data_IF_709607638784
#
_entry.id   IF_709607638784
#
_cell.length_a   1.000
_cell.length_b   1.000
_cell.length_c   1.000
_cell.angle_alpha   90.00
_cell.angle_beta   90.00
_cell.angle_gamma   90.00
#
_symmetry.space_group_name_H-M   'P 1'
#
loop_
_entity.id
_entity.type
_entity.pdbx_description
1 polymer ?
#
# COMPACT_ATOMS: atom_id res chain seq x y z
N UNK A 1 -6.96 -1.27 -29.66
CA UNK A 1 -7.62 -0.91 -29.04
C UNK A 1 -7.50 0.33 -29.26
N UNK A 2 -8.47 1.47 -29.55
CA UNK A 2 -8.20 3.04 -29.05
C UNK A 2 -8.96 3.32 -27.73
N UNK A 3 -7.82 3.81 -26.97
CA UNK A 3 -8.06 4.59 -26.06
C UNK A 3 -9.20 5.40 -25.82
N UNK A 4 -9.85 5.50 -24.87
CA UNK A 4 -10.91 6.60 -24.21
C UNK A 4 -10.08 8.59 -24.36
N UNK A 5 -11.30 9.51 -25.11
CA UNK A 5 -10.36 10.74 -24.88
C UNK A 5 -10.12 11.10 -23.74
N UNK A 6 -10.61 10.56 -22.43
CA UNK A 6 -10.62 10.76 -21.02
C UNK A 6 -8.92 10.15 -20.88
N UNK A 7 -8.72 9.13 -21.83
CA UNK A 7 -7.48 8.83 -21.02
C UNK A 7 -6.01 9.75 -20.98
N UNK A 8 -5.06 9.13 -20.02
CA UNK A 8 -4.04 9.95 -19.94
C UNK A 8 -3.15 9.24 -20.97
N UNK A 9 -2.82 9.96 -22.06
CA UNK A 9 -1.70 9.28 -22.85
C UNK A 9 -0.24 9.38 -22.71
N UNK A 10 0.55 8.43 -23.07
CA UNK A 10 1.95 8.79 -22.93
C UNK A 10 2.40 9.52 -23.00
N UNK A 11 2.18 9.86 -24.63
CA UNK A 11 3.15 11.16 -25.34
C UNK A 11 2.53 12.63 -24.68
N UNK A 12 1.60 12.47 -23.81
CA UNK A 12 1.28 13.86 -23.46
C UNK A 12 1.72 14.09 -21.58
N UNK A 13 2.36 12.74 -20.86
CA UNK A 13 2.91 12.97 -19.64
C UNK A 13 3.91 14.69 -19.44
N UNK A 14 3.49 15.10 -18.56
CA UNK A 14 3.87 16.03 -17.63
C UNK A 14 5.63 15.63 -16.78
N UNK A 15 6.02 14.57 -17.75
CA UNK A 15 7.66 14.34 -18.14
C UNK A 15 7.88 13.68 -16.09
N UNK A 16 9.19 13.90 -16.25
CA UNK A 16 9.97 13.32 -14.58
C UNK A 16 10.92 14.72 -15.02
N UNK A 17 11.03 14.77 -13.31
CA UNK A 17 12.20 15.74 -12.49
C UNK A 17 13.54 15.77 -12.92
N UNK A 18 14.04 14.54 -13.32
CA UNK A 18 15.19 14.40 -14.51
C UNK A 18 15.19 13.97 -15.84
N UNK A 19 15.64 15.06 -16.81
CA UNK A 19 15.49 14.29 -18.31
C UNK A 19 15.94 13.36 -18.35
N UNK A 20 15.66 12.66 -19.37
CA UNK A 20 16.09 11.02 -19.80
C UNK A 20 15.80 10.56 -21.34
N UNK A 21 16.85 9.92 -22.19
CA UNK A 21 16.84 9.23 -23.52
C UNK A 21 15.22 9.03 -23.37
N UNK A 22 14.61 8.78 -24.14
CA UNK A 22 13.24 7.95 -24.51
C UNK A 22 13.88 7.06 -24.88
N UNK A 23 12.85 5.47 -24.20
CA UNK A 23 12.92 4.13 -24.86
C UNK A 23 12.40 4.03 -26.17
N UNK A 24 13.07 3.43 -27.42
CA UNK A 24 12.67 2.98 -28.10
C UNK A 24 11.32 2.32 -28.73
N UNK A 25 11.08 1.27 -27.82
CA UNK A 25 10.24 -0.16 -27.54
C UNK A 25 9.07 0.19 -26.59
N UNK A 26 9.36 1.20 -25.43
CA UNK A 26 8.69 1.20 -24.19
C UNK A 26 7.79 2.72 -24.13
N UNK A 27 6.58 2.30 -23.81
CA UNK A 27 6.20 3.98 -23.05
C UNK A 27 6.56 4.66 -21.96
N UNK A 28 6.12 5.70 -21.73
CA UNK A 28 7.63 6.40 -20.30
C UNK A 28 6.28 5.57 -19.30
N UNK A 29 5.15 5.23 -19.26
CA UNK A 29 4.45 4.32 -17.82
C UNK A 29 4.99 3.12 -18.02
N UNK A 30 5.19 2.37 -19.06
CA UNK A 30 5.84 0.96 -18.93
C UNK A 30 7.34 1.13 -18.09
N UNK A 31 8.11 2.09 -18.71
CA UNK A 31 9.30 2.55 -18.52
C UNK A 31 9.22 2.63 -16.55
N UNK A 32 8.49 3.34 -15.83
CA UNK A 32 8.27 3.46 -15.01
C UNK A 32 7.47 2.33 -13.96
N UNK A 33 6.90 1.59 -14.26
CA UNK A 33 6.29 -0.07 -13.84
C UNK A 33 7.68 -0.48 -13.56
N UNK A 34 8.73 -1.03 -14.55
CA UNK A 34 9.47 -1.64 -14.55
C UNK A 34 11.00 -1.07 -13.99
N UNK A 35 10.96 0.28 -13.37
CA UNK A 35 12.00 0.25 -12.75
C UNK A 35 11.29 0.64 -11.03
N UNK A 36 9.78 0.37 -10.99
CA UNK A 36 9.03 -0.04 -9.74
C UNK A 36 9.80 -1.71 -9.40
N UNK A 37 9.29 -2.24 -10.19
CA UNK A 37 9.88 -3.92 -10.14
C UNK A 37 10.96 -4.25 -9.41
N UNK A 38 11.62 -3.51 -10.58
CA UNK A 38 13.09 -3.67 -10.00
C UNK A 38 13.63 -3.28 -8.97
N UNK A 39 12.84 -2.03 -8.38
CA UNK A 39 13.37 -1.42 -6.86
C UNK A 39 13.39 -2.70 -5.62
N UNK A 40 14.09 -1.96 -4.73
CA UNK A 40 15.02 -2.99 -3.47
C UNK A 40 13.36 -2.66 -2.63
N UNK A 41 12.92 -1.83 -2.92
CA UNK A 41 11.07 -1.67 -1.93
C UNK A 41 10.53 -2.43 -2.43
N UNK A 42 10.02 -2.77 -3.20
CA UNK A 42 9.11 -3.82 -4.32
C UNK A 42 9.31 -4.92 -3.90
N UNK A 43 10.83 -5.22 -3.74
CA UNK A 43 11.15 -6.79 -3.59
C UNK A 43 10.71 -6.72 -2.20
N UNK A 44 10.80 -5.93 -0.81
CA UNK A 44 10.43 -5.98 0.52
C UNK A 44 9.21 -6.06 0.86
N UNK A 45 8.34 -6.02 0.18
CA UNK A 45 6.98 -6.02 -0.15
C UNK A 45 6.30 -7.86 0.31
N UNK A 46 7.18 -8.62 -0.02
CA UNK A 46 6.96 -9.81 0.59
C UNK A 46 7.20 -10.39 1.46
N UNK A 47 8.06 -9.78 2.62
CA UNK A 47 8.19 -9.80 3.99
C UNK A 47 7.44 -8.61 4.25
N UNK A 48 6.34 -7.83 4.32
CA UNK A 48 5.56 -6.90 4.97
C UNK A 48 3.86 -7.68 5.04
N UNK A 49 3.73 -7.56 6.89
CA UNK A 49 2.44 -8.28 6.72
C UNK A 49 1.38 -7.24 6.19
N UNK A 50 0.05 -7.70 5.74
CA UNK A 50 -0.78 -6.98 4.80
C UNK A 50 -1.81 -6.59 6.73
N UNK A 51 -2.81 -7.28 6.95
CA UNK A 51 -3.06 -6.96 8.23
C UNK A 51 -3.34 -8.07 9.43
N UNK A 52 -2.95 -8.80 9.39
CA UNK A 52 -2.61 -9.66 10.85
C UNK A 52 -0.75 -10.26 10.70
N UNK A 53 -0.53 -9.70 11.65
CA UNK A 53 0.91 -9.68 12.38
C UNK A 53 1.20 -11.39 12.21
N UNK A 54 2.03 -11.82 11.24
CA UNK A 54 2.89 -13.25 10.76
C UNK A 54 1.46 -13.97 11.56
N UNK A 55 0.50 -14.66 10.94
CA UNK A 55 0.27 -16.16 11.03
C UNK A 55 1.03 -17.42 10.85
N UNK A 56 1.16 -18.13 11.85
CA UNK A 56 2.10 -19.53 11.34
C UNK A 56 1.09 -19.74 9.90
N UNK A 57 1.23 -20.12 8.68
CA UNK A 57 0.98 -20.26 7.50
C UNK A 57 1.10 -20.07 6.28
N UNK A 58 1.54 -20.30 5.43
CA UNK A 58 1.61 -19.80 3.99
C UNK A 58 0.48 -19.65 3.31
N UNK A 59 -0.61 -19.57 4.08
CA UNK A 59 -1.75 -18.70 2.72
C UNK A 59 -2.26 -17.38 3.55
N UNK A 60 -1.56 -16.74 4.36
CA UNK A 60 -1.81 -15.54 4.46
C UNK A 60 -1.36 -14.55 3.52
N UNK A 61 -1.66 -13.06 3.07
CA UNK A 61 -1.40 -12.09 2.26
C UNK A 61 -0.31 -10.80 2.23
N UNK A 62 0.52 -11.56 1.57
CA UNK A 62 1.69 -9.98 1.97
C UNK A 62 1.82 -8.71 1.70
N UNK A 63 1.97 -7.64 1.43
CA UNK A 63 1.85 -6.71 0.73
C UNK A 63 2.15 -7.10 -0.93
N UNK A 64 3.01 -7.49 -1.09
CA UNK A 64 3.38 -7.89 -2.12
C UNK A 64 1.71 -8.48 -3.53
N UNK A 65 1.39 -9.62 -2.66
CA UNK A 65 0.40 -10.19 -3.38
C UNK A 65 -1.00 -9.17 -2.94
N UNK A 66 -1.13 -8.62 -1.74
CA UNK A 66 -1.97 -7.07 -2.26
C UNK A 66 -2.02 -6.13 -3.53
N UNK A 67 -0.55 -5.60 -3.73
CA UNK A 67 -0.35 -4.59 -4.59
C UNK A 67 -0.67 -5.38 -6.01
N UNK A 68 -0.36 -6.88 -6.23
CA UNK A 68 -0.81 -7.92 -7.92
C UNK A 68 -2.23 -7.54 -7.65
N UNK A 69 -3.02 -7.91 -6.67
CA UNK A 69 -4.56 -8.19 -6.65
C UNK A 69 -5.03 -6.38 -6.46
N UNK A 70 -4.50 -5.75 -5.71
CA UNK A 70 -5.13 -4.27 -6.48
C UNK A 70 -4.84 -3.91 -7.59
N UNK A 71 -3.40 -4.42 -8.71
CA UNK A 71 -3.46 -4.26 -9.79
C UNK A 71 -4.16 -5.11 -10.84
N UNK A 72 -4.48 -6.21 -10.53
CA UNK A 72 -5.65 -7.09 -11.30
C UNK A 72 -6.62 -6.12 -11.35
N UNK A 73 -7.28 -6.39 -10.06
CA UNK A 73 -9.06 -5.34 -9.81
C UNK A 73 -9.00 -4.29 -10.63
N UNK A 74 -7.98 -2.85 -10.36
CA UNK A 74 -7.85 -1.81 -11.25
C UNK A 74 -8.03 -1.85 -12.75
N UNK A 75 -6.86 -2.99 -12.99
CA UNK A 75 -6.65 -2.97 -14.73
C UNK A 75 -7.99 -3.62 -15.16
N UNK A 76 -8.56 -4.27 -14.28
CA UNK A 76 -10.03 -4.88 -15.01
C UNK A 76 -10.77 -3.27 -15.48
N UNK A 77 -10.88 -2.96 -14.38
CA UNK A 77 -11.74 -1.37 -14.72
C UNK A 77 -11.90 -0.38 -15.69
N UNK A 78 -9.89 0.21 -15.28
CA UNK A 78 -9.32 0.72 -16.39
C UNK A 78 -9.56 0.50 -17.67
N UNK A 79 -9.51 -1.75 -18.07
CA UNK A 79 -9.58 -1.91 -19.23
C UNK A 79 -10.98 -1.20 -19.84
N UNK A 80 -12.24 -1.71 -19.07
CA UNK A 80 -13.57 -1.72 -19.39
C UNK A 80 -13.68 -0.16 -19.44
N UNK A 81 -13.11 0.99 -19.18
CA UNK A 81 -13.38 1.99 -19.44
C UNK A 81 -12.52 2.59 -20.37
N UNK A 82 -11.70 1.77 -20.83
CA UNK A 82 -10.75 1.66 -22.22
C UNK A 82 -9.69 3.47 -21.59
N UNK A 83 -8.86 3.19 -20.02
CA UNK A 83 -8.04 4.31 -19.80
C UNK A 83 -6.71 3.48 -19.78
N UNK A 84 -5.58 3.99 -19.51
CA UNK A 84 -3.98 3.58 -19.94
C UNK A 84 -4.22 2.63 -18.72
N UNK A 85 -3.76 1.55 -18.90
CA UNK A 85 -3.39 0.63 -18.52
C UNK A 85 -1.99 0.67 -17.68
N UNK A 86 -0.97 1.00 -18.63
CA UNK A 86 0.36 1.08 -17.71
C UNK A 86 0.67 2.15 -17.01
N UNK A 87 0.04 3.23 -17.14
CA UNK A 87 -0.04 4.07 -16.01
C UNK A 87 -0.68 3.52 -14.91
N UNK A 88 -1.93 3.00 -14.97
CA UNK A 88 -2.59 2.30 -14.05
C UNK A 88 -1.85 1.23 -12.87
N UNK A 89 -0.99 0.29 -13.77
CA UNK A 89 -0.25 -0.35 -13.40
C UNK A 89 1.16 0.00 -12.71
N UNK A 90 1.79 1.27 -13.10
CA UNK A 90 2.94 1.29 -12.22
C UNK A 90 2.25 2.21 -11.34
N UNK A 91 1.57 2.66 -11.01
CA UNK A 91 0.75 3.36 -9.89
C UNK A 91 0.28 2.09 -8.99
N UNK A 92 -0.43 1.53 -9.23
CA UNK A 92 -0.86 0.38 -8.41
C UNK A 92 0.85 -0.67 -7.86
N UNK A 93 1.59 -0.89 -8.85
CA UNK A 93 2.48 -1.66 -8.06
C UNK A 93 3.45 -1.18 -7.28
N UNK A 94 3.22 0.53 -7.35
CA UNK A 94 4.12 1.73 -6.55
C UNK A 94 3.18 2.05 -5.38
N UNK A 95 2.19 1.84 -5.29
CA UNK A 95 1.50 3.03 -4.44
C UNK A 95 1.72 2.57 -2.63
N UNK A 96 2.41 1.22 -2.32
CA UNK A 96 2.33 0.90 -0.95
C UNK A 96 4.41 0.42 -0.36
N UNK A 97 5.18 1.18 -1.54
CA UNK A 97 6.15 0.81 -1.27
C UNK A 97 6.88 1.56 -0.01
N UNK A 98 6.53 2.64 0.40
CA UNK A 98 6.75 3.13 1.79
C UNK A 98 5.88 2.54 3.02
N UNK A 99 4.94 1.39 3.00
CA UNK A 99 4.29 1.36 4.07
C UNK A 99 5.41 0.65 4.93
N UNK A 100 5.32 0.70 6.23
CA UNK A 100 6.07 0.25 7.67
C UNK A 100 6.30 -1.21 7.38
N UNK A 101 6.80 -1.95 8.40
CA UNK A 101 6.66 -3.40 9.12
C UNK A 101 4.93 -3.17 9.93
N UNK A 102 4.62 -4.28 9.96
CA UNK A 102 3.59 -5.04 10.76
C UNK A 102 2.45 -3.85 10.20
N UNK A 103 2.19 -3.57 9.16
CA UNK A 103 1.33 -3.04 8.69
C UNK A 103 0.24 -1.57 9.26
N UNK A 104 -0.70 -1.38 9.85
CA UNK A 104 -0.98 -0.25 10.12
C UNK A 104 -0.93 0.02 11.57
N UNK A 105 -0.21 -1.13 12.34
CA UNK A 105 0.20 -0.74 13.49
C UNK A 105 1.51 -0.25 13.49
N UNK A 106 2.51 -0.64 12.93
CA UNK A 106 3.47 0.28 12.62
C UNK A 106 3.47 1.41 12.08
N UNK A 107 2.88 1.93 10.90
CA UNK A 107 2.13 3.15 10.78
C UNK A 107 1.71 4.12 11.70
N UNK A 108 1.15 3.55 12.89
CA UNK A 108 0.58 4.09 13.70
C UNK A 108 2.31 3.94 15.06
N UNK A 109 2.44 3.30 14.96
CA UNK A 109 4.06 3.57 15.91
C UNK A 109 4.64 4.46 15.28
N UNK A 110 4.57 4.88 14.15
CA UNK A 110 5.92 5.56 13.74
C UNK A 110 5.01 6.94 13.85
N UNK A 111 3.84 7.13 13.20
CA UNK A 111 3.12 8.38 13.16
C UNK A 111 3.23 9.28 14.29
N UNK A 112 2.62 8.06 15.47
CA UNK A 112 3.01 8.89 17.11
C UNK A 112 4.39 9.38 17.32
N UNK A 113 5.38 8.45 16.74
CA UNK A 113 6.74 9.00 17.17
C UNK A 113 7.85 9.75 16.65
N UNK A 114 7.02 10.37 15.53
CA UNK A 114 7.76 11.19 14.61
C UNK A 114 7.21 12.77 14.82
N UNK A 115 8.10 13.23 14.73
CA UNK A 115 7.66 15.03 15.17
C UNK A 115 6.37 15.69 13.86
N UNK A 116 6.94 14.98 12.46
CA UNK A 116 6.18 15.19 12.15
C UNK A 116 4.68 14.56 11.46
N UNK A 117 4.54 13.37 12.25
CA UNK A 117 3.86 12.36 11.64
C UNK A 117 4.50 11.40 10.78
N UNK A 118 3.37 10.77 10.83
CA UNK A 118 4.00 9.36 9.52
C UNK A 118 2.94 8.97 8.32
N UNK A 119 2.77 9.01 7.10
CA UNK A 119 1.95 8.26 6.69
C UNK A 119 2.59 7.39 5.34
N UNK A 120 2.06 6.42 5.15
CA UNK A 120 2.95 5.51 4.43
C UNK A 120 2.60 6.00 2.79
N UNK A 121 1.82 6.66 2.18
CA UNK A 121 1.46 7.23 0.87
C UNK A 121 2.81 8.30 0.91
N UNK A 122 2.74 9.08 1.91
CA UNK A 122 3.95 9.94 1.22
C UNK A 122 5.55 9.94 1.28
N UNK A 123 5.50 8.52 2.34
CA UNK A 123 6.62 8.08 2.60
C UNK A 123 7.20 6.71 1.25
N UNK A 124 5.74 6.11 0.20
CA UNK A 124 5.77 5.58 -0.55
C UNK A 124 6.74 6.77 -1.98
N UNK A 125 6.03 7.88 -1.86
CA UNK A 125 6.39 8.88 -2.70
C UNK A 125 8.22 9.58 -2.87
N UNK A 126 8.38 9.47 -1.46
CA UNK A 126 9.42 10.14 -0.84
C UNK A 126 10.52 8.96 -1.18
N UNK A 127 10.06 7.53 -1.18
CA UNK A 127 10.92 6.24 -1.73
C UNK A 127 10.84 6.45 -3.05
N UNK A 128 10.19 6.82 -3.84
CA UNK A 128 10.35 6.59 -5.14
C UNK A 128 11.22 7.72 -5.68
N UNK A 129 11.39 8.89 -4.96
CA UNK A 129 12.02 10.06 -5.50
C UNK A 129 13.08 10.26 -4.80
N UNK A 130 13.40 9.82 -3.39
CA UNK A 130 14.76 10.21 -2.13
C UNK A 130 15.10 8.90 -2.57
N UNK A 131 14.63 7.78 -1.68
CA UNK A 131 15.62 6.76 -1.23
C UNK A 131 15.70 6.21 -2.67
N UNK A 132 14.75 6.15 -3.27
CA UNK A 132 15.31 4.78 -4.60
C UNK A 132 15.68 5.34 -5.64
N UNK A 133 15.90 7.20 -5.68
CA UNK A 133 15.31 7.94 -7.06
C UNK A 133 15.14 7.03 -8.41
N UNK A 134 14.23 6.90 -8.57
CA UNK A 134 13.48 6.02 -9.84
C UNK A 134 12.96 7.14 -10.47
N UNK A 135 12.75 8.41 -10.31
CA UNK A 135 13.09 9.51 -11.58
C UNK A 135 11.56 8.58 -12.43
N UNK A 136 10.35 8.76 -11.56
CA UNK A 136 9.43 8.44 -11.95
C UNK A 136 8.41 9.22 -12.77
N UNK A 137 7.59 9.32 -13.48
CA UNK A 137 6.55 10.56 -14.63
C UNK A 137 5.62 11.14 -13.38
N UNK A 138 5.27 12.20 -13.32
CA UNK A 138 4.23 13.10 -12.39
C UNK A 138 3.13 12.11 -12.66
N UNK A 139 2.74 11.70 -12.91
CA UNK A 139 1.18 10.75 -13.01
C UNK A 139 1.30 9.45 -12.22
N UNK A 140 2.58 9.04 -11.88
CA UNK A 140 2.79 7.72 -11.47
C UNK A 140 2.79 8.03 -10.15
N UNK A 141 3.92 8.94 -10.00
CA UNK A 141 4.11 10.10 -8.31
C UNK A 141 3.22 10.56 -8.03
N UNK A 142 1.85 11.27 -8.15
CA UNK A 142 0.27 11.70 -8.06
C UNK A 142 -0.39 10.57 -7.72
N UNK A 143 -0.84 9.09 -8.47
CA UNK A 143 -1.51 8.70 -8.39
C UNK A 143 -0.97 7.66 -7.38
N UNK A 144 0.59 7.78 -7.18
CA UNK A 144 1.41 7.01 -5.76
C UNK A 144 0.60 7.74 -4.07
N UNK A 145 0.93 9.28 -4.12
CA UNK A 145 0.76 9.58 -3.17
C UNK A 145 -0.83 10.13 -2.80
N UNK A 146 -1.99 10.10 -3.79
CA UNK A 146 -3.52 9.98 -3.76
C UNK A 146 -4.44 8.70 -4.25
N UNK A 147 -3.65 7.75 -3.48
CA UNK A 147 -4.21 6.58 -3.71
C UNK A 147 -5.18 6.30 -2.30
N UNK A 148 -4.89 7.16 -1.12
CA UNK A 148 -5.73 7.03 -0.04
C UNK A 148 -4.97 8.34 0.96
N UNK A 149 -5.83 8.59 1.63
CA UNK A 149 -6.78 9.69 2.46
C UNK A 149 -7.46 11.35 1.94
N UNK A 150 -7.36 12.04 1.77
CA UNK A 150 -7.91 13.61 1.31
C UNK A 150 -7.84 13.93 -0.15
N UNK A 151 -6.57 13.37 -0.45
CA UNK A 151 -6.09 14.12 -1.60
C UNK A 151 -7.00 13.24 -3.11
N UNK A 152 -7.12 13.63 -3.99
CA UNK A 152 -7.49 13.52 -5.32
C UNK A 152 -6.37 13.61 -6.47
N UNK A 153 -5.84 12.57 -7.41
CA UNK A 153 -5.42 11.73 -8.23
C UNK A 153 -5.35 13.06 -9.31
N UNK A 154 -4.82 13.62 -9.82
CA UNK A 154 -5.27 14.39 -11.19
C UNK A 154 -5.37 13.37 -12.19
N UNK A 155 -5.51 12.24 -12.57
CA UNK A 155 -5.93 11.63 -14.03
C UNK A 155 -7.01 10.29 -13.14
N UNK A 156 -7.53 10.06 -14.18
CA UNK A 156 -9.04 8.94 -14.05
C UNK A 156 -8.59 7.49 -13.71
N UNK A 157 -7.22 7.27 -13.75
CA UNK A 157 -6.31 6.15 -13.70
C UNK A 157 -6.16 5.95 -12.42
N UNK A 158 -5.45 7.55 -11.72
CA UNK A 158 -5.10 7.64 -10.23
C UNK A 158 -6.33 7.51 -9.54
N UNK A 159 -7.30 8.27 -9.71
CA UNK A 159 -9.11 7.72 -9.25
C UNK A 159 -9.14 6.61 -9.05
N UNK A 160 -9.32 5.60 -9.99
CA UNK A 160 -9.54 4.40 -10.21
C UNK A 160 -8.14 3.50 -9.02
N UNK A 161 -7.45 3.41 -9.05
CA UNK A 161 -5.89 3.51 -7.89
C UNK A 161 -6.88 3.20 -6.57
N UNK A 162 -7.47 4.76 -6.19
CA UNK A 162 -7.75 4.47 -4.51
C UNK A 162 -9.26 3.09 -4.27
N UNK A 163 -10.07 2.99 -5.46
CA UNK A 163 -10.96 2.76 -5.95
C UNK A 163 -10.55 0.93 -5.62
N UNK A 164 -9.37 0.92 -6.77
CA UNK A 164 -9.07 -0.66 -6.62
C UNK A 164 -8.47 -1.09 -5.68
N UNK A 165 -7.34 -0.56 -4.90
CA UNK A 165 -7.13 -0.50 -3.45
C UNK A 165 -8.57 -1.13 -2.19
N UNK A 166 -9.13 -0.22 -1.78
CA UNK A 166 -10.10 -0.41 -1.16
C UNK A 166 -11.31 -1.87 -1.34
N UNK A 167 -11.47 -2.20 -2.99
CA UNK A 167 -12.28 -2.88 -3.38
C UNK A 167 -11.28 -4.22 -3.04
N UNK A 168 -9.97 -4.16 -2.90
CA UNK A 168 -8.86 -5.45 -2.72
C UNK A 168 -9.16 -5.57 -0.72
N UNK A 169 -8.73 -4.67 -0.75
CA UNK A 169 -8.53 -4.70 1.07
C UNK A 169 -9.56 -5.43 1.80
N UNK A 170 -10.85 -4.51 1.44
CA UNK A 170 -12.23 -4.36 2.44
C UNK A 170 -12.46 -6.55 1.95
N UNK A 171 -11.98 -6.76 0.70
CA UNK A 171 -12.43 -8.57 0.19
C UNK A 171 -11.63 -9.13 1.00
N UNK A 172 -10.18 -9.00 1.01
CA UNK A 172 -8.93 -9.66 1.30
C UNK A 172 -9.26 -9.88 2.89
N UNK A 173 -9.52 -8.89 3.86
CA UNK A 173 -9.60 -8.60 4.43
C UNK A 173 -10.76 -9.83 5.11
N UNK A 174 -12.03 -9.58 4.67
CA UNK A 174 -13.00 -10.58 5.31
C UNK A 174 -12.43 -12.00 4.98
N UNK A 175 -11.83 -12.74 3.76
CA UNK A 175 -11.44 -13.76 3.75
C UNK A 175 -10.13 -14.49 4.50
N UNK A 176 -9.38 -13.37 5.13
CA UNK A 176 -8.65 -13.84 6.10
C UNK A 176 -8.76 -13.44 7.49
N UNK A 177 -9.92 -13.03 7.83
CA UNK A 177 -10.79 -12.76 9.32
C UNK A 177 -11.75 -13.83 9.29
N UNK A 178 -12.08 -14.38 8.36
CA UNK A 178 -12.83 -15.67 8.24
C UNK A 178 -12.07 -16.73 8.32
N UNK A 179 -10.62 -17.09 7.97
CA UNK A 179 -9.75 -18.03 8.53
C UNK A 179 -9.13 -18.10 9.56
N UNK A 180 -9.04 -17.03 10.15
CA UNK A 180 -8.46 -16.57 11.37
C UNK A 180 -9.59 -17.25 12.53
N UNK A 181 -10.79 -17.18 11.98
CA UNK A 181 -11.85 -17.20 12.66
C UNK A 181 -12.17 -16.22 14.01
N UNK A 182 -11.93 -14.69 13.15
CA UNK A 182 -12.20 -13.55 14.07
C UNK A 182 -13.68 -13.47 13.88
N UNK A 183 -13.65 -13.74 12.55
CA UNK A 183 -15.78 -13.58 12.18
C UNK A 183 -16.02 -14.78 11.83
N UNK A 184 -17.23 -15.38 11.35
CA UNK A 184 -17.83 -15.99 10.53
C UNK A 184 -18.70 -15.16 9.81
N UNK A 185 -19.60 -16.31 8.60
CA UNK A 185 -19.80 -15.13 7.47
C UNK A 185 -21.68 -15.03 7.97
N UNK A 186 -21.72 -15.76 8.84
CA UNK A 186 -23.35 -14.78 9.54
C UNK A 186 -23.16 -13.80 10.43
N UNK A 187 -21.93 -13.44 10.57
CA UNK A 187 -21.52 -11.97 11.29
C UNK A 187 -21.58 -10.88 9.82
N UNK A 188 -21.47 -10.92 8.85
CA UNK A 188 -21.23 -10.59 7.74
C UNK A 188 -22.98 -9.28 7.61
N UNK A 189 -22.82 -8.26 7.15
CA UNK A 189 -24.58 -7.63 6.98
C UNK A 189 -25.38 -8.12 6.08
N UNK A 190 -26.26 -9.15 6.52
CA UNK A 190 -27.18 -9.78 5.33
C UNK A 190 -27.93 -8.50 4.30
N UNK A 191 -28.06 -7.07 4.67
CA UNK A 191 -28.55 -6.59 3.71
C UNK A 191 -26.75 -5.95 2.85
N UNK A 192 -25.85 -6.20 2.91
CA UNK A 192 -24.78 -5.52 2.36
C UNK A 192 -24.52 -6.46 1.25
N UNK A 193 -24.47 -8.24 1.97
CA UNK A 193 -24.36 -9.41 1.28
C UNK A 193 -25.01 -9.37 0.13
N UNK A 194 -26.80 -9.32 0.18
CA UNK A 194 -27.87 -9.25 -0.87
C UNK A 194 -27.32 -7.78 -1.81
N UNK A 195 -26.70 -7.25 -1.62
CA UNK A 195 -26.16 -5.91 -2.35
C UNK A 195 -24.95 -6.49 -3.82
N UNK A 196 -23.78 -6.86 -2.66
CA UNK A 196 -22.50 -6.84 -3.29
C UNK A 196 -22.58 -8.51 -3.29
N UNK A 197 -23.18 -9.07 -3.20
CA UNK A 197 -22.96 -10.83 -3.10
C UNK A 197 -22.13 -11.62 -2.00
N UNK A 198 -22.39 -12.78 -2.07
CA UNK A 198 -22.18 -13.58 -0.58
C UNK A 198 -20.61 -14.03 -0.79
N UNK A 199 -20.28 -14.39 -1.54
CA UNK A 199 -18.58 -14.62 -2.39
C UNK A 199 -17.47 -14.06 -2.25
N UNK A 200 -16.46 -13.70 -2.20
CA UNK A 200 -15.43 -12.80 -2.31
C UNK A 200 -15.08 -12.70 -3.72
N UNK A 201 -15.65 -13.47 -4.85
CA UNK A 201 -15.50 -13.20 -6.23
C UNK A 201 -17.10 -12.60 -6.65
N UNK A 202 -17.90 -12.93 -5.76
CA UNK A 202 -19.23 -11.80 -6.58
C UNK A 202 -19.12 -10.29 -6.31
N UNK A 203 -18.79 -10.12 -4.52
CA UNK A 203 -18.57 -9.14 -4.16
C UNK A 203 -17.41 -7.65 -5.19
N UNK A 204 -16.42 -8.48 -5.95
CA UNK A 204 -15.27 -7.88 -6.48
C UNK A 204 -16.15 -7.87 -7.83
N UNK A 205 -17.10 -8.35 -8.56
CA UNK A 205 -17.36 -8.81 -9.76
C UNK A 205 -18.77 -7.22 -9.63
N UNK A 206 -19.41 -7.04 -8.46
CA UNK A 206 -20.59 -6.13 -8.28
C UNK A 206 -19.81 -4.89 -8.41
N UNK A 207 -18.67 -5.22 -7.63
CA UNK A 207 -18.09 -3.57 -7.11
C UNK A 207 -17.56 -2.81 -8.81
N UNK A 208 -16.87 -3.81 -9.28
CA UNK A 208 -15.93 -3.38 -10.55
C UNK A 208 -16.80 -3.25 -11.68
N UNK A 209 -18.16 -4.10 -11.76
CA UNK A 209 -18.94 -3.79 -12.77
C UNK A 209 -19.36 -2.05 -12.76
N UNK A 210 -20.11 -2.57 -11.36
CA UNK A 210 -20.75 -1.18 -11.06
C UNK A 210 -20.10 0.19 -11.42
N UNK A 211 -18.37 0.55 -11.19
CA UNK A 211 -17.96 1.83 -11.57
C UNK A 211 -17.81 1.60 -12.82
N UNK A 212 -17.43 0.87 -13.81
CA UNK A 212 -17.39 0.74 -15.24
C UNK A 212 -18.84 1.17 -15.84
N UNK A 213 -20.04 0.69 -15.22
CA UNK A 213 -20.98 1.26 -16.27
C UNK A 213 -21.64 2.36 -15.39
N UNK A 214 -21.20 2.94 -14.61
CA UNK A 214 -21.54 4.38 -13.87
C UNK A 214 -20.66 4.81 -14.45
N UNK A 215 -19.43 4.65 -14.66
CA UNK A 215 -18.38 5.35 -15.13
C UNK A 215 -18.01 5.80 -16.87
N UNK A 216 -18.70 5.10 -17.53
CA UNK A 216 -18.64 4.78 -19.01
C UNK A 216 -19.17 5.83 -20.15
N UNK A 217 -17.69 6.55 -20.79
CA UNK A 217 -18.07 7.28 -21.53
C UNK A 217 -18.17 8.67 -20.52
N UNK A 218 -17.90 8.93 -19.41
CA UNK A 218 -17.81 10.31 -18.58
C UNK A 218 -16.18 10.74 -17.99
N UNK A 219 -16.04 11.80 -18.03
CA UNK A 219 -15.00 12.37 -17.37
C UNK A 219 -14.87 12.27 -16.30
N UNK A 220 -14.98 10.89 -15.48
CA UNK A 220 -15.17 10.73 -14.08
C UNK A 220 -15.50 9.05 -13.79
N UNK A 221 -15.21 9.16 -12.35
CA UNK A 221 -14.88 7.75 -11.59
C UNK A 221 -16.28 7.94 -10.80
N UNK A 222 -17.21 7.25 -10.89
CA UNK A 222 -18.23 6.80 -10.68
C UNK A 222 -18.38 5.85 -9.88
N UNK A 223 -19.46 5.66 -8.52
CA UNK A 223 -20.27 4.28 -8.07
C UNK A 223 -21.74 4.80 -7.86
N UNK A 224 -22.03 3.95 -8.28
CA UNK A 224 -24.15 4.15 -7.98
C UNK A 224 -24.02 4.44 -6.32
N UNK A 225 -25.25 5.13 -5.67
CA UNK A 225 -25.26 5.46 -4.01
C UNK A 225 -25.69 4.58 -3.47
N UNK A 226 -26.09 3.44 -4.29
CA UNK A 226 -26.39 2.15 -3.77
C UNK A 226 -25.47 1.40 -3.11
N UNK A 227 -24.71 0.84 -4.31
CA UNK A 227 -23.11 0.39 -4.21
C UNK A 227 -22.18 0.93 -3.12
N UNK A 228 -22.22 2.10 -3.38
CA UNK A 228 -20.87 2.64 -2.44
C UNK A 228 -21.71 2.74 -0.77
N UNK A 229 -22.76 2.76 -0.91
CA UNK A 229 -23.46 2.91 0.40
C UNK A 229 -23.09 0.99 1.27
N UNK A 230 -23.16 0.51 0.19
CA UNK A 230 -22.94 -0.98 0.93
C UNK A 230 -21.66 -0.92 0.83
N UNK A 231 -20.80 -0.65 0.24
CA UNK A 231 -18.99 -0.78 0.34
C UNK A 231 -18.71 -0.14 1.60
N UNK A 232 -19.11 0.96 1.83
CA UNK A 232 -19.12 1.95 3.37
C UNK A 232 -19.84 1.28 4.61
N UNK A 233 -20.69 0.69 4.66
CA UNK A 233 -21.14 -0.08 5.54
C UNK A 233 -20.50 -1.34 5.68
N UNK A 234 -19.87 -2.23 4.79
CA UNK A 234 -18.92 -3.12 5.21
C UNK A 234 -17.32 -2.96 5.49
N UNK A 235 -17.07 -1.73 4.89
CA UNK A 235 -16.08 -1.26 5.65
C UNK A 235 -16.13 -0.58 7.06
N UNK A 236 -17.30 -0.06 7.68
CA UNK A 236 -17.06 0.00 8.63
C UNK A 236 -17.73 -0.83 9.97
N UNK A 237 -18.14 -2.05 8.91
CA UNK A 237 -18.19 -3.34 9.79
C UNK A 237 -16.71 -3.67 10.21
N UNK A 238 -15.94 -3.81 9.22
CA UNK A 238 -14.56 -4.85 9.44
C UNK A 238 -13.95 -3.66 10.07
N UNK A 239 -14.15 -2.44 10.29
CA UNK A 239 -13.35 -1.49 11.23
C UNK A 239 -13.62 -1.84 12.69
N UNK A 240 -15.08 -2.17 12.99
CA UNK A 240 -15.36 -2.07 14.40
C UNK A 240 -15.26 -3.70 14.97
N UNK A 241 -15.23 -4.79 14.24
CA UNK A 241 -15.66 -5.91 14.13
C UNK A 241 -13.47 -6.62 14.22
N UNK A 242 -13.12 -6.07 13.14
CA UNK A 242 -12.00 -6.91 12.73
C UNK A 242 -10.45 -6.24 13.34
N UNK A 243 -10.60 -4.88 12.91
CA UNK A 243 -9.49 -4.04 13.02
C UNK A 243 -9.46 -3.41 14.71
N UNK A 244 -10.45 -3.09 15.18
CA UNK A 244 -10.31 -2.64 16.64
C UNK A 244 -10.41 -3.62 18.04
N UNK A 245 -11.46 -4.68 17.84
CA UNK A 245 -11.78 -5.43 18.53
C UNK A 245 -11.44 -7.29 18.63
N UNK A 246 -10.61 -7.23 17.70
CA UNK A 246 -9.90 -8.15 17.92
C UNK A 246 -8.42 -8.80 18.82
N UNK A 247 -8.06 -10.16 19.07
CA UNK A 247 -7.45 -10.07 19.79
C UNK A 247 -5.88 -9.96 19.43
N UNK A 248 -6.02 -9.04 18.42
CA UNK A 248 -5.07 -8.60 18.12
C UNK A 248 -4.71 -6.81 18.71
N UNK A 249 -5.07 -6.41 19.03
CA UNK A 249 -4.89 -5.64 19.77
C UNK A 249 -3.47 -5.57 21.19
N UNK A 250 -3.18 -7.02 21.36
CA UNK A 250 -2.54 -7.57 22.81
C UNK A 250 -0.92 -7.46 21.68
N UNK A 251 -1.37 -7.78 19.88
CA UNK A 251 0.24 -7.43 19.94
C UNK A 251 0.80 -6.63 18.90
N UNK A 252 -0.65 -5.87 18.93
CA UNK A 252 -0.13 -4.30 18.27
C UNK A 252 0.79 -3.31 19.42
N UNK A 253 0.46 -3.55 20.72
CA UNK A 253 1.11 -3.07 21.70
C UNK A 253 2.78 -3.43 21.67
N UNK A 254 2.69 -4.93 21.22
CA UNK A 254 4.09 -5.71 21.17
C UNK A 254 4.76 -4.63 20.01
N UNK A 255 4.40 -4.14 18.56
CA UNK A 255 4.62 -4.05 17.53
C UNK A 255 5.20 -2.68 17.66
N UNK A 256 4.23 -1.79 18.80
CA UNK A 256 4.25 -0.22 19.43
C UNK A 256 5.81 -0.09 19.93
N UNK A 257 6.15 -1.66 21.17
CA UNK A 257 7.48 -1.16 21.79
C UNK A 257 8.82 -1.85 20.86
N UNK A 258 8.44 -2.71 19.64
CA UNK A 258 9.45 -2.76 18.99
C UNK A 258 9.99 -1.77 17.92
N UNK A 259 8.90 -0.79 17.57
CA UNK A 259 9.04 0.12 16.70
C UNK A 259 9.67 1.43 17.45
N UNK A 260 9.01 1.59 18.46
CA UNK A 260 9.46 2.46 19.79
C UNK A 260 10.90 2.13 20.00
N UNK A 261 11.17 0.81 21.05
CA UNK A 261 12.91 0.60 20.78
C UNK A 261 13.90 0.99 19.58
N UNK A 262 13.39 0.41 18.38
CA UNK A 262 14.17 0.38 17.25
C UNK A 262 14.85 2.22 16.82
N UNK A 263 13.27 2.92 17.10
CA UNK A 263 13.05 4.47 17.11
C UNK A 263 14.12 5.23 17.83
N UNK A 264 14.06 4.95 19.15
CA UNK A 264 15.41 5.61 20.55
C UNK A 264 16.43 5.35 20.34
N UNK A 265 16.99 3.89 19.55
CA UNK A 265 18.20 3.28 19.82
C UNK A 265 18.98 3.92 18.73
N UNK A 266 18.24 4.15 17.26
CA UNK A 266 18.37 4.36 16.07
C UNK A 266 18.72 6.26 16.12
N UNK A 267 18.13 6.89 16.99
CA UNK A 267 17.60 8.40 17.22
C UNK A 267 19.13 8.93 17.71
N UNK A 268 19.06 8.10 19.06
CA UNK A 268 20.30 8.43 19.68
C UNK A 268 21.96 7.48 19.10
N UNK A 269 21.32 7.16 18.20
CA UNK A 269 22.76 6.17 17.52
C UNK A 269 22.91 6.15 16.09
N UNK A 270 22.82 7.35 15.23
CA UNK A 270 22.45 7.35 13.78
C UNK A 270 23.91 6.97 13.12
N UNK A 271 24.89 6.55 13.94
CA UNK A 271 26.24 6.03 13.51
C UNK A 271 25.96 4.78 13.16
N UNK A 272 24.88 4.41 13.59
CA UNK A 272 24.76 2.52 13.28
C UNK A 272 23.70 2.39 12.20
N UNK A 273 23.18 3.08 11.81
CA UNK A 273 22.31 3.12 10.34
C UNK A 273 23.44 3.33 9.31
N UNK A 274 23.11 2.05 7.83
CA UNK A 274 23.42 2.16 6.58
C UNK A 274 24.14 3.51 6.42
N UNK A 275 25.08 3.51 5.40
CA UNK A 275 25.51 4.79 5.24
C UNK A 275 24.42 5.87 4.30
N UNK A 276 23.43 5.60 3.60
CA UNK A 276 22.58 6.50 2.90
C UNK A 276 21.97 6.53 4.03
N UNK A 277 21.28 6.57 5.17
CA UNK A 277 20.97 7.01 6.12
C UNK A 277 21.37 8.05 6.91
N UNK A 278 22.88 7.67 7.28
CA UNK A 278 23.52 8.55 8.20
C UNK A 278 23.66 9.73 7.12
N UNK A 279 23.95 9.89 5.95
CA UNK A 279 23.84 10.79 4.78
C UNK A 279 22.42 11.53 5.09
N UNK A 280 21.38 11.22 4.74
CA UNK A 280 20.25 11.49 5.61
C UNK A 280 20.07 12.60 6.54
N UNK A 281 20.37 11.69 7.64
CA UNK A 281 20.45 11.94 9.15
C UNK A 281 21.16 13.38 9.29
N UNK A 282 22.88 13.82 8.33
CA UNK A 282 23.11 15.02 8.45
C UNK A 282 22.81 15.95 7.56
N UNK A 283 21.61 15.81 6.44
CA UNK A 283 21.07 16.49 5.81
C UNK A 283 19.30 17.00 6.16
N UNK A 284 19.36 16.19 6.77
CA UNK A 284 17.24 16.11 7.03
C UNK A 284 17.20 16.23 8.26
N UNK A 285 18.09 15.58 9.20
CA UNK A 285 17.33 14.82 10.42
C UNK A 285 17.93 13.82 10.91
N UNK A 286 18.33 13.25 11.89
CA UNK A 286 18.14 11.91 12.76
C UNK A 286 17.02 11.23 12.60
N UNK A 287 15.74 12.22 13.20
CA UNK A 287 14.60 11.64 13.28
C UNK A 287 14.21 11.11 11.75
N UNK A 288 14.30 11.80 11.05
CA UNK A 288 13.26 11.46 9.45
C UNK A 288 14.40 10.70 8.77
N UNK A 289 15.66 10.62 8.87
CA UNK A 289 16.48 9.23 8.51
C UNK A 289 16.13 7.71 9.33
N UNK A 290 15.82 7.84 10.33
CA UNK A 290 15.23 6.90 11.59
C UNK A 290 14.06 6.49 11.12
N UNK A 291 12.63 7.48 10.71
CA UNK A 291 11.67 6.83 10.08
C UNK A 291 11.83 5.98 8.63
N UNK A 292 13.00 6.96 7.94
CA UNK A 292 12.88 6.17 6.83
C UNK A 292 13.32 5.00 6.64
N UNK A 293 14.61 4.49 7.87
CA UNK A 293 15.23 3.24 7.84
C UNK A 293 14.09 2.33 8.32
N UNK A 294 13.64 2.52 9.30
CA UNK A 294 12.30 2.20 10.21
C UNK A 294 11.20 1.42 9.13
N UNK A 295 10.91 2.49 8.44
CA UNK A 295 9.78 1.90 7.60
C UNK A 295 10.41 1.20 6.15
N UNK A 296 11.61 1.40 5.77
CA UNK A 296 12.26 0.50 4.84
C UNK A 296 12.53 -1.25 5.19
N UNK A 297 11.82 -1.44 6.87
CA UNK A 297 12.50 -2.81 7.10
C UNK A 297 11.09 -4.14 6.91
N UNK A 298 11.14 -4.89 6.44
CA UNK A 298 10.16 -5.84 6.55
C UNK A 298 10.33 -6.67 8.33
N UNK A 299 9.31 -7.28 8.34
CA UNK A 299 8.62 -7.27 9.39
C UNK A 299 9.72 -8.08 10.19
N UNK A 300 10.42 -9.24 9.89
CA UNK A 300 11.56 -9.93 10.03
C UNK A 300 12.64 -9.26 10.23
N UNK A 301 12.90 -8.56 9.20
CA UNK A 301 14.09 -7.82 9.68
C UNK A 301 14.00 -6.53 10.84
N UNK A 302 13.05 -6.13 11.27
CA UNK A 302 12.72 -5.59 12.85
C UNK A 302 12.41 -6.31 13.59
N UNK A 303 11.90 -7.36 13.73
CA UNK A 303 12.20 -8.35 15.04
C UNK A 303 13.68 -9.14 15.15
N UNK A 304 14.26 -9.25 14.15
CA UNK A 304 15.44 -9.35 13.61
C UNK A 304 16.57 -8.66 14.59
N UNK A 305 16.54 -7.35 14.55
CA UNK A 305 16.89 -6.21 14.61
C UNK A 305 16.27 -5.85 16.06
N UNK A 306 15.60 -5.39 16.25
CA UNK A 306 14.83 -5.97 17.90
C UNK A 306 15.58 -6.87 18.68
N UNK A 307 15.28 -7.85 18.53
CA UNK A 307 15.87 -8.91 19.08
C UNK A 307 18.03 -9.06 19.31
N UNK A 308 18.36 -8.51 18.11
CA UNK A 308 19.35 -8.77 18.61
C UNK A 308 20.34 -7.20 19.47
N UNK A 309 19.75 -6.48 19.48
CA UNK A 309 20.09 -5.25 20.46
C UNK A 309 19.03 -5.46 21.76
N UNK A 310 18.02 -5.93 21.86
CA UNK A 310 17.18 -6.03 23.08
C UNK A 310 17.63 -7.21 24.15
N UNK A 311 17.54 -8.87 23.46
CA UNK A 311 17.81 -9.59 24.12
C UNK A 311 18.79 -10.41 24.18
N UNK A 312 19.53 -11.10 25.35
CA UNK A 312 20.61 -11.64 25.38
C UNK A 312 20.62 -12.55 24.75
N UNK A 313 22.05 -12.86 23.63
CA UNK A 313 22.20 -14.24 23.44
C UNK A 313 22.64 -15.10 24.63
N UNK A 314 22.44 -16.42 24.41
CA UNK A 314 23.12 -17.36 25.36
C UNK A 314 24.46 -17.61 25.20
N UNK A 315 25.39 -17.33 25.85
CA UNK A 315 27.02 -17.79 25.84
C UNK A 315 27.22 -19.28 25.58
N UNK A 316 26.98 -20.05 24.37
CA UNK A 316 27.64 -21.34 23.85
C UNK A 316 29.04 -20.86 24.17
N UNK A 317 30.16 -21.42 24.60
CA UNK A 317 31.28 -22.06 24.88
C UNK A 317 31.01 -23.23 24.56
N UNK A 318 31.51 -23.68 22.99
CA UNK A 318 31.96 -24.72 22.38
C UNK A 318 33.54 -25.16 22.70
#
# INVERSE_FOLDING_TARGET
>A
ETLSPYATLSENTRGRKKPRQLCDIRTEFQCDRDKIIHSKSFRRLKHKTQVFITPEGDHYRTRLTHTLEVAQIGRTIVRGLRLNEDLFEAMALGHDLGHTPFGHSGENALNALCENGFRHNEQSLRVCEKLENLNLTHEVLDGILNHTGEGKASTLEGVILKYADRIAYINHDIDDALRASIISESDLPESVMEKLGKTHSERINTLVCDIIYSSMNKNAVLMTPEIEEAMQTLRTFMFNNVYIGSTAKDEESKVFGIIEALYEYYTNRPEKMPLQMQEIAENEGSERAVCDYIAGMSDRFAIYTFTNLYVPRSWNKM
#
